data_IF_604610084218
#
_entry.id   IF_604610084218
#
_cell.length_a   1.000
_cell.length_b   1.000
_cell.length_c   1.000
_cell.angle_alpha   90.00
_cell.angle_beta   90.00
_cell.angle_gamma   90.00
#
_symmetry.space_group_name_H-M   'P 1'
#
loop_
_entity.id
_entity.type
_entity.pdbx_description
1 polymer ?
#
# COMPACT_ATOMS: atom_id res chain seq x y z
N UNK A 1 -18.02 29.72 -14.39
CA UNK A 1 -17.65 28.37 -13.11
C UNK A 1 -16.58 29.19 -13.14
N UNK A 2 -15.87 29.47 -12.13
CA UNK A 2 -14.40 29.50 -11.64
C UNK A 2 -14.07 28.57 -11.08
N UNK A 3 -12.67 28.16 -10.86
CA UNK A 3 -11.90 26.50 -10.40
C UNK A 3 -10.86 27.00 -10.05
N UNK A 4 -10.82 26.90 -8.49
CA UNK A 4 -9.48 27.30 -7.61
C UNK A 4 -8.90 25.84 -7.00
N UNK A 5 -7.69 25.57 -7.29
CA UNK A 5 -6.69 24.81 -6.94
C UNK A 5 -5.97 25.23 -6.04
N UNK A 6 -5.89 24.34 -5.05
CA UNK A 6 -5.25 24.28 -3.80
C UNK A 6 -4.61 23.61 -3.06
N UNK A 7 -3.26 23.43 -2.65
CA UNK A 7 -2.25 22.58 -2.23
C UNK A 7 -1.83 23.52 -0.91
N UNK A 8 -2.75 22.71 0.38
CA UNK A 8 -2.03 22.82 1.54
C UNK A 8 -1.82 21.57 2.40
N UNK A 9 -0.90 21.65 3.53
CA UNK A 9 -1.02 20.74 4.60
C UNK A 9 -1.82 21.09 5.44
N UNK A 10 -2.27 22.23 5.91
CA UNK A 10 -3.31 22.60 7.27
C UNK A 10 -4.99 22.00 6.63
N UNK A 11 -5.12 20.71 7.24
CA UNK A 11 -6.33 20.10 7.41
C UNK A 11 -7.57 21.06 7.48
N UNK A 12 -7.40 21.65 8.67
CA UNK A 12 -9.22 22.76 8.63
C UNK A 12 -8.65 23.44 7.81
N UNK A 13 -8.44 23.88 7.37
CA UNK A 13 -8.13 24.77 5.92
C UNK A 13 -8.44 23.72 4.61
N UNK A 14 -8.13 22.73 4.54
CA UNK A 14 -8.38 22.21 3.51
C UNK A 14 -10.24 21.81 3.48
N UNK A 15 -10.51 21.64 4.78
CA UNK A 15 -11.83 20.75 5.09
C UNK A 15 -12.77 22.16 5.18
N UNK A 16 -12.79 23.31 5.59
CA UNK A 16 -13.40 24.08 5.23
C UNK A 16 -14.05 25.00 3.73
N UNK A 17 -12.72 24.96 2.84
CA UNK A 17 -12.85 25.13 1.46
C UNK A 17 -12.72 24.44 0.34
N UNK A 18 -12.57 22.89 0.29
CA UNK A 18 -12.48 22.13 -0.37
C UNK A 18 -13.70 21.53 -0.62
N UNK A 19 -14.19 21.30 -1.98
CA UNK A 19 -15.25 20.39 -2.27
C UNK A 19 -15.04 18.90 -2.37
N UNK A 20 -13.89 19.27 -3.34
CA UNK A 20 -13.52 17.91 -4.05
C UNK A 20 -12.07 17.36 -3.67
N UNK A 21 -11.71 16.61 -3.34
CA UNK A 21 -9.83 16.16 -3.00
C UNK A 21 -9.47 15.23 -4.48
N UNK A 22 -8.02 15.90 -4.41
CA UNK A 22 -6.94 15.22 -5.52
C UNK A 22 -6.09 14.26 -4.45
N UNK A 23 -6.20 13.15 -4.44
CA UNK A 23 -4.73 12.42 -3.92
C UNK A 23 -4.13 12.36 -4.97
N UNK A 24 -2.75 12.88 -4.83
CA UNK A 24 -1.39 12.52 -5.41
C UNK A 24 -0.94 10.91 -5.12
N UNK A 25 -1.41 10.03 -5.56
CA UNK A 25 -0.76 8.64 -5.10
C UNK A 25 0.63 7.92 -6.20
N UNK A 26 2.01 8.63 -5.46
CA UNK A 26 3.03 8.44 -5.75
C UNK A 26 3.07 6.59 -5.70
N UNK A 27 3.58 6.34 -6.75
CA UNK A 27 4.10 4.96 -7.54
C UNK A 27 5.85 5.02 -7.17
N UNK A 28 6.39 3.88 -6.55
CA UNK A 28 7.73 3.97 -6.57
C UNK A 28 8.38 4.46 -7.12
N UNK A 29 9.96 4.69 -6.67
CA UNK A 29 11.34 5.03 -7.46
C UNK A 29 11.42 3.92 -8.45
N UNK A 30 11.36 4.70 -9.81
CA UNK A 30 11.56 3.35 -11.02
C UNK A 30 10.30 3.74 -11.84
N UNK A 31 9.10 3.90 -12.02
CA UNK A 31 8.27 4.44 -12.45
C UNK A 31 7.81 5.34 -12.17
N UNK A 32 7.36 6.18 -13.59
CA UNK A 32 7.29 7.54 -14.18
C UNK A 32 5.98 7.76 -13.93
N UNK A 33 4.81 6.96 -13.53
CA UNK A 33 3.47 7.23 -13.30
C UNK A 33 3.06 7.44 -12.17
N UNK A 34 2.84 8.75 -11.90
CA UNK A 34 1.74 8.89 -10.43
C UNK A 34 1.07 8.76 -11.17
N UNK A 35 -0.50 8.30 -10.14
CA UNK A 35 -1.77 8.43 -10.37
C UNK A 35 -2.29 9.53 -9.55
N UNK A 36 -3.10 9.93 -10.11
CA UNK A 36 -4.27 11.14 -9.51
C UNK A 36 -5.51 10.31 -9.09
N UNK A 37 -6.08 10.22 -7.75
CA UNK A 37 -7.36 10.02 -7.36
C UNK A 37 -8.11 10.81 -7.25
N UNK A 38 -9.40 10.88 -7.16
CA UNK A 38 -10.48 11.70 -6.69
C UNK A 38 -11.29 11.41 -6.18
N UNK A 39 -11.86 12.34 -4.92
CA UNK A 39 -13.01 12.22 -4.17
C UNK A 39 -13.66 13.35 -3.96
N UNK A 40 -14.83 12.88 -3.86
CA UNK A 40 -16.25 14.07 -3.72
C UNK A 40 -16.35 14.29 -2.39
N UNK A 41 -16.58 15.56 -1.78
CA UNK A 41 -16.19 16.05 -0.31
C UNK A 41 -14.91 16.42 -0.09
N UNK A 42 -15.64 16.92 1.16
CA UNK A 42 -14.71 17.64 2.19
C UNK A 42 -13.54 17.07 2.87
N UNK A 43 -12.57 17.27 3.70
CA UNK A 43 -10.80 16.60 3.57
C UNK A 43 -11.24 15.33 4.87
N UNK A 44 -12.61 15.70 5.59
CA UNK A 44 -12.48 14.50 6.33
C UNK A 44 -13.72 13.53 5.88
N UNK A 45 -14.06 13.82 5.10
CA UNK A 45 -15.10 12.62 3.87
C UNK A 45 -14.16 11.87 3.24
N UNK A 46 -13.08 12.54 2.59
CA UNK A 46 -11.66 11.77 2.29
C UNK A 46 -11.38 11.00 3.15
N UNK A 47 -10.75 11.49 4.70
CA UNK A 47 -10.15 10.75 5.51
C UNK A 47 -10.47 9.24 5.60
N UNK A 48 -12.72 9.54 5.89
CA UNK A 48 -13.31 8.44 6.30
C UNK A 48 -13.58 7.78 5.19
N UNK A 49 -13.32 7.85 3.80
CA UNK A 49 -13.54 7.32 2.84
C UNK A 49 -12.15 6.32 2.38
N UNK A 50 -10.90 6.88 2.67
CA UNK A 50 -9.04 6.24 3.08
C UNK A 50 -9.23 5.40 4.25
N UNK A 51 -10.14 5.22 5.08
CA UNK A 51 -10.06 4.73 6.64
C UNK A 51 -10.60 3.10 5.91
N UNK A 52 -12.37 3.62 5.44
CA UNK A 52 -13.24 2.23 4.80
C UNK A 52 -12.36 1.38 3.74
N UNK A 53 -12.07 1.99 2.53
CA UNK A 53 -10.77 1.63 1.79
C UNK A 53 -9.96 0.62 2.31
N UNK A 54 -9.49 0.93 3.54
CA UNK A 54 -8.00 0.48 4.24
C UNK A 54 -8.70 -0.68 4.86
N UNK A 55 -9.62 -0.39 5.40
CA UNK A 55 -10.15 -1.90 5.95
C UNK A 55 -10.54 -2.65 5.35
N UNK A 56 -11.26 -2.38 4.13
CA UNK A 56 -12.05 -3.12 2.83
C UNK A 56 -10.52 -3.97 2.26
N UNK A 57 -9.63 -3.57 2.24
CA UNK A 57 -8.52 -3.87 1.50
C UNK A 57 -7.61 -4.76 2.30
N UNK A 58 -7.68 -4.68 3.71
CA UNK A 58 -6.69 -5.27 4.32
C UNK A 58 -8.40 -6.90 4.95
N UNK A 59 -9.76 -6.88 4.69
CA UNK A 59 -9.71 -7.80 5.07
C UNK A 59 -10.12 -9.04 3.90
N UNK A 60 -10.13 -8.35 2.22
CA UNK A 60 -9.84 -9.08 1.21
C UNK A 60 -8.45 -9.75 1.23
N UNK A 61 -7.43 -9.10 1.76
CA UNK A 61 -5.92 -9.49 1.70
C UNK A 61 -6.08 -10.54 2.43
N UNK A 62 -6.85 -10.59 4.29
CA UNK A 62 -7.16 -11.73 5.10
C UNK A 62 -7.73 -12.70 4.29
N UNK A 63 -8.85 -12.49 3.09
CA UNK A 63 -9.46 -13.59 2.82
C UNK A 63 -8.98 -14.52 2.06
N UNK A 64 -7.93 -14.06 0.80
CA UNK A 64 -7.06 -13.96 0.17
C UNK A 64 -6.02 -15.09 0.56
N UNK A 65 -5.27 -14.65 1.59
CA UNK A 65 -4.36 -15.57 2.41
C UNK A 65 -4.75 -16.54 3.49
N UNK A 66 -5.93 -16.73 3.55
CA UNK A 66 -6.56 -18.02 4.26
C UNK A 66 -6.84 -18.99 3.35
N UNK A 67 -7.04 -18.27 1.73
CA UNK A 67 -7.64 -19.05 0.67
C UNK A 67 -6.25 -20.16 0.36
N UNK A 68 -5.35 -19.03 -0.26
CA UNK A 68 -3.84 -19.53 -0.32
C UNK A 68 -3.63 -20.79 0.58
N UNK A 69 -3.47 -20.39 1.78
CA UNK A 69 -3.41 -22.03 3.20
C UNK A 69 -3.91 -22.58 2.92
N UNK A 70 -4.93 -22.48 2.67
CA UNK A 70 -5.92 -23.79 2.66
C UNK A 70 -5.49 -24.29 0.88
N UNK A 71 -5.19 -23.69 0.11
CA UNK A 71 -4.79 -24.57 -0.81
C UNK A 71 -3.55 -25.32 -0.81
N UNK A 72 -2.35 -24.42 0.03
CA UNK A 72 -0.98 -24.71 0.36
C UNK A 72 -1.15 -25.89 1.28
N UNK A 73 -2.21 -25.90 2.16
CA UNK A 73 -2.39 -27.28 3.40
C UNK A 73 -2.54 -28.72 2.83
N UNK A 74 -3.66 -28.26 1.85
CA UNK A 74 -4.39 -29.06 0.37
C UNK A 74 -3.02 -29.72 0.12
N UNK A 75 -2.08 -29.23 -0.69
CA UNK A 75 -1.36 -29.55 -1.70
C UNK A 75 -0.45 -30.76 -1.10
N UNK A 76 -0.38 -29.94 0.41
CA UNK A 76 1.16 -30.62 1.50
C UNK A 76 0.14 -31.76 1.67
N UNK A 77 -1.05 -32.44 2.08
CA UNK A 77 -1.61 -33.03 3.08
C UNK A 77 -1.90 -34.08 2.18
N UNK A 78 -2.21 -33.89 1.04
CA UNK A 78 -2.71 -34.70 -0.32
C UNK A 78 -1.49 -35.62 -0.72
N UNK A 79 -0.38 -34.63 -1.03
CA UNK A 79 1.01 -35.09 -1.50
C UNK A 79 1.52 -36.05 -0.95
N UNK A 80 1.24 -36.65 0.60
CA UNK A 80 1.74 -37.22 1.72
C UNK A 80 0.84 -39.10 1.11
N UNK A 81 -0.62 -38.62 1.42
CA UNK A 81 -1.86 -39.54 1.05
C UNK A 81 -1.94 -40.22 0.18
N UNK A 82 -2.41 -39.91 -1.49
CA UNK A 82 -2.41 -40.46 -2.76
C UNK A 82 -1.16 -40.24 -3.65
N UNK A 83 -0.28 -41.72 -3.64
CA UNK A 83 0.08 -42.30 -4.72
C UNK A 83 -0.58 -42.28 -5.93
N UNK A 84 -1.76 -42.28 -6.17
CA UNK A 84 -3.02 -42.54 -6.52
C UNK A 84 -3.20 -42.28 -8.05
N UNK A 85 -2.50 -42.30 -9.45
CA UNK A 85 -3.16 -41.67 -10.41
C UNK A 85 -4.17 -41.45 -10.58
N UNK A 86 -5.84 -41.55 -10.26
CA UNK A 86 -6.81 -41.07 -9.97
C UNK A 86 -6.57 -39.49 -10.07
N UNK A 87 -5.87 -39.23 -8.80
CA UNK A 87 -6.17 -37.80 -7.78
C UNK A 87 -5.17 -36.76 -8.52
N UNK A 88 -4.02 -37.30 -9.71
CA UNK A 88 -2.78 -36.77 -9.93
C UNK A 88 -3.30 -35.32 -10.53
N UNK A 89 -4.57 -35.42 -11.91
CA UNK A 89 -4.99 -34.29 -12.35
C UNK A 89 -5.30 -33.42 -11.70
N UNK A 90 -6.27 -34.05 -10.29
CA UNK A 90 -6.82 -33.01 -9.51
C UNK A 90 -5.51 -31.84 -9.12
N UNK A 91 -4.99 -32.83 -8.62
CA UNK A 91 -3.44 -31.81 -7.70
C UNK A 91 -2.67 -31.20 -8.72
N UNK A 92 -2.55 -31.48 -9.87
CA UNK A 92 -2.05 -30.34 -11.22
C UNK A 92 -3.00 -28.90 -11.34
N UNK A 93 -4.01 -29.29 -10.99
CA UNK A 93 -5.26 -27.79 -11.48
C UNK A 93 -5.31 -26.71 -10.38
N UNK A 94 -5.12 -27.64 -9.21
CA UNK A 94 -4.69 -26.89 -7.44
C UNK A 94 -3.65 -26.30 -7.58
N UNK A 95 -2.82 -27.00 -7.83
CA UNK A 95 -1.22 -26.59 -8.06
C UNK A 95 -1.24 -24.92 -9.16
N UNK A 96 -2.00 -25.23 -10.12
CA UNK A 96 -1.30 -24.24 -11.13
C UNK A 96 -2.42 -22.81 -10.63
N UNK A 97 -3.56 -23.46 -10.05
CA UNK A 97 -4.25 -22.02 -9.22
C UNK A 97 -3.35 -21.45 -7.86
N UNK A 98 -2.56 -21.89 -6.88
CA UNK A 98 -1.84 -21.29 -6.50
C UNK A 98 -0.94 -20.72 -6.90
N UNK A 99 -0.07 -20.76 -8.00
CA UNK A 99 0.71 -20.44 -8.76
C UNK A 99 0.31 -18.92 -9.10
N UNK A 100 -1.50 -19.24 -10.07
CA UNK A 100 -1.89 -17.98 -10.44
C UNK A 100 -2.39 -16.90 -9.40
N UNK A 101 -2.63 -17.44 -8.58
CA UNK A 101 -2.72 -16.78 -6.98
C UNK A 101 -1.65 -16.05 -6.40
N UNK A 102 -0.52 -16.48 -6.87
CA UNK A 102 0.52 -15.93 -6.47
C UNK A 102 1.37 -14.75 -7.44
N UNK A 103 0.92 -15.04 -8.56
CA UNK A 103 1.39 -13.91 -9.25
C UNK A 103 0.52 -12.60 -9.13
N UNK A 104 -0.63 -12.97 -8.63
CA UNK A 104 -1.42 -11.76 -8.61
C UNK A 104 -1.19 -10.92 -7.41
N UNK A 105 -0.56 -11.68 -6.02
CA UNK A 105 0.39 -10.96 -5.13
C UNK A 105 0.81 -9.92 -4.87
N UNK A 106 2.35 -10.15 -6.23
CA UNK A 106 3.38 -9.48 -6.58
C UNK A 106 2.87 -8.28 -7.29
N UNK A 107 1.71 -7.80 -7.40
CA UNK A 107 1.34 -6.43 -7.67
C UNK A 107 0.76 -5.59 -6.51
N UNK A 108 2.14 -4.41 -6.25
CA UNK A 108 2.03 -3.36 -5.06
C UNK A 108 1.53 -4.09 -3.77
N UNK A 109 2.62 -4.03 -2.85
CA UNK A 109 2.72 -3.90 -1.66
C UNK A 109 3.25 -2.27 -2.13
N UNK A 110 2.75 -1.39 -1.34
CA UNK A 110 3.21 0.03 -1.09
C UNK A 110 4.57 -0.15 -0.15
N UNK A 111 5.43 -0.35 -0.86
CA UNK A 111 7.20 -0.48 -0.09
C UNK A 111 7.48 0.88 0.03
N UNK A 112 7.64 0.65 1.69
CA UNK A 112 8.30 2.14 2.24
C UNK A 112 9.47 3.04 1.48
N UNK A 113 8.97 4.08 1.82
CA UNK A 113 9.58 4.99 1.24
C UNK A 113 11.20 5.44 2.19
N UNK A 114 11.72 4.25 1.24
CA UNK A 114 13.52 4.51 1.93
C UNK A 114 13.97 5.33 1.72
N UNK A 115 13.68 6.79 2.55
CA UNK A 115 14.77 8.10 2.13
C UNK A 115 15.60 8.11 3.07
N UNK A 116 17.04 7.31 1.93
CA UNK A 116 18.66 7.56 2.71
C UNK A 116 19.33 9.06 2.19
N UNK A 117 19.26 9.52 3.49
CA UNK A 117 19.64 11.03 3.93
C UNK A 117 20.98 10.87 3.68
N UNK A 118 22.14 11.92 2.74
CA UNK A 118 23.21 12.50 2.64
C UNK A 118 23.89 12.31 3.56
N UNK A 119 25.21 11.85 4.02
CA UNK A 119 25.90 12.12 4.95
C UNK A 119 25.83 13.86 5.20
N UNK A 120 25.99 13.88 5.97
CA UNK A 120 25.71 15.72 6.59
C UNK A 120 27.71 15.92 6.12
N UNK A 121 27.70 17.24 5.25
CA UNK A 121 28.57 17.67 4.79
C UNK A 121 29.26 18.50 5.86
N UNK A 122 30.01 18.04 6.56
CA UNK A 122 31.25 18.42 8.03
C UNK A 122 31.30 17.82 9.04
N UNK A 123 32.31 17.74 9.84
CA UNK A 123 32.43 17.34 11.56
C UNK A 123 31.08 18.15 12.21
N UNK A 124 30.19 16.98 12.61
CA UNK A 124 29.73 18.17 13.03
C UNK A 124 30.42 18.48 14.72
N UNK A 125 31.08 18.90 15.19
CA UNK A 125 31.48 19.13 16.56
C UNK A 125 30.57 19.22 17.86
N UNK A 126 30.53 18.29 18.79
CA UNK A 126 29.83 18.60 19.67
C UNK A 126 29.89 19.97 20.65
N UNK A 127 30.94 20.39 20.32
CA UNK A 127 31.87 21.83 21.22
C UNK A 127 31.17 23.26 20.16
N UNK A 128 30.61 23.10 19.09
CA UNK A 128 30.35 24.23 18.37
C UNK A 128 28.48 24.45 19.05
N UNK A 129 28.98 25.97 19.68
CA UNK A 129 27.74 26.25 20.57
C UNK A 129 26.87 26.51 19.28
N UNK A 130 25.53 25.61 19.55
CA UNK A 130 24.44 26.17 18.74
C UNK A 130 24.04 27.71 19.14
N UNK A 131 24.25 28.50 18.31
CA UNK A 131 23.85 30.01 19.02
C UNK A 131 22.38 30.27 19.40
N UNK A 132 23.14 30.90 20.86
CA UNK A 132 21.54 30.67 21.40
C UNK A 132 20.98 31.97 20.85
N UNK A 133 19.80 32.13 20.47
CA UNK A 133 18.57 32.64 20.34
C UNK A 133 18.41 33.81 21.46
N UNK A 134 18.88 35.19 21.25
CA UNK A 134 18.45 36.16 22.57
C UNK A 134 16.70 36.29 21.90
N UNK A 135 16.08 36.47 22.85
CA UNK A 135 14.45 36.64 22.63
C UNK A 135 14.55 38.11 22.11
#
# INVERSE_FOLDING_TARGET
>A
TDILLVVSHDQVFLDTVCTDILELKSTLAGSSKSTLVHYSGDYATYLNTLSEQKVAQQRLRVAFEKERDKLREFISRDGKKYDNPAHQSQRKMKMKQLESLMEVEGVEEESELVMRFPKPYGIFSPTENLISVKD
#
